data_IF_622898633980
#
_entry.id   IF_622898633980
#
_cell.length_a   1.000
_cell.length_b   1.000
_cell.length_c   1.000
_cell.angle_alpha   90.00
_cell.angle_beta   90.00
_cell.angle_gamma   90.00
#
_symmetry.space_group_name_H-M   'P 1'
#
loop_
_entity.id
_entity.type
_entity.pdbx_description
1 polymer ?
#
# COMPACT_ATOMS: atom_id res chain seq x y z
N UNK A 1 -17.88 -15.11 4.50
CA UNK A 1 -16.67 -14.70 3.61
C UNK A 1 -16.23 -13.45 5.19
N UNK A 2 -14.65 -13.85 5.08
CA UNK A 2 -13.74 -13.11 5.72
C UNK A 2 -13.25 -12.21 5.06
N UNK A 3 -12.34 -10.56 5.46
CA UNK A 3 -11.02 -10.49 5.05
C UNK A 3 -9.80 -11.34 4.95
N UNK A 4 -9.46 -11.54 3.72
CA UNK A 4 -8.16 -12.35 3.52
C UNK A 4 -6.93 -11.64 4.01
N UNK A 5 -6.21 -12.32 4.59
CA UNK A 5 -4.67 -11.90 5.26
C UNK A 5 -3.56 -12.09 3.76
N UNK A 6 -4.16 -12.73 3.08
CA UNK A 6 -2.38 -13.09 1.60
C UNK A 6 -2.78 -12.24 0.78
N UNK A 7 -4.30 -11.66 0.56
CA UNK A 7 -4.51 -10.98 -0.72
C UNK A 7 -5.34 -9.57 -0.49
N UNK A 8 -5.46 -8.32 -1.24
CA UNK A 8 -6.83 -7.40 -1.09
C UNK A 8 -7.66 -8.50 -1.73
N UNK A 9 -8.90 -8.43 -0.93
CA UNK A 9 -10.34 -9.31 -0.80
C UNK A 9 -10.72 -9.74 0.35
N UNK A 10 -11.69 -10.92 0.04
CA UNK A 10 -12.58 -12.00 0.96
C UNK A 10 -12.33 -13.23 0.68
N UNK A 11 -12.29 -14.19 1.77
CA UNK A 11 -12.38 -15.57 1.68
C UNK A 11 -13.73 -16.34 2.38
N UNK A 12 -14.14 -17.19 2.01
CA UNK A 12 -14.63 -18.23 2.48
C UNK A 12 -13.99 -19.47 2.54
N UNK A 13 -13.20 -19.47 3.50
CA UNK A 13 -12.43 -20.93 3.80
C UNK A 13 -12.86 -22.26 3.67
N UNK A 14 -14.42 -22.17 4.14
CA UNK A 14 -15.11 -23.48 4.41
C UNK A 14 -15.26 -23.49 3.22
N UNK A 15 -15.74 -22.79 2.18
CA UNK A 15 -16.30 -23.45 0.76
C UNK A 15 -15.02 -23.22 0.06
N UNK A 16 -13.57 -22.71 0.21
CA UNK A 16 -12.52 -22.60 -0.75
C UNK A 16 -13.00 -21.53 -1.88
N UNK A 17 -14.08 -20.39 -1.39
CA UNK A 17 -14.24 -19.06 -2.42
C UNK A 17 -13.63 -18.00 -2.06
N UNK A 18 -13.20 -17.50 -3.44
CA UNK A 18 -12.11 -16.36 -2.75
C UNK A 18 -12.57 -15.42 -3.74
N UNK A 19 -12.51 -14.09 -3.31
CA UNK A 19 -13.06 -12.84 -4.11
C UNK A 19 -11.29 -11.45 -4.13
N UNK A 20 -10.67 -11.39 -4.82
CA UNK A 20 -9.63 -10.51 -5.39
C UNK A 20 -9.85 -9.36 -5.73
N UNK A 21 -9.14 -8.70 -5.15
CA UNK A 21 -8.97 -6.99 -5.57
C UNK A 21 -7.83 -6.61 -6.15
N UNK A 22 -8.01 -6.55 -7.08
CA UNK A 22 -6.68 -5.47 -7.76
C UNK A 22 -7.17 -4.09 -8.11
N UNK A 23 -6.32 -3.03 -7.65
CA UNK A 23 -6.69 -1.56 -8.44
C UNK A 23 -5.19 -1.65 -9.48
N UNK A 24 -5.87 -0.97 -10.48
CA UNK A 24 -4.42 -0.75 -11.33
C UNK A 24 -4.46 0.51 -11.83
N UNK A 25 -3.64 0.99 -12.88
CA UNK A 25 -3.71 2.32 -13.56
C UNK A 25 -4.95 2.68 -14.14
N UNK A 26 -5.06 3.80 -14.77
CA UNK A 26 -6.36 3.78 -15.49
C UNK A 26 -6.74 3.64 -16.84
N UNK A 27 -5.39 3.75 -17.38
CA UNK A 27 -4.81 2.89 -18.71
C UNK A 27 -5.02 1.74 -18.88
N UNK A 28 -4.84 0.77 -17.81
CA UNK A 28 -4.81 -0.45 -18.11
C UNK A 28 -5.84 -1.28 -18.61
N UNK A 29 -7.79 -0.06 -18.48
CA UNK A 29 -8.38 -0.90 -18.77
C UNK A 29 -8.52 -0.95 -20.00
N UNK A 30 -8.06 -0.30 -21.50
CA UNK A 30 -7.95 -0.34 -22.85
C UNK A 30 -6.88 -2.14 -23.47
N UNK A 31 -6.20 -2.18 -21.93
CA UNK A 31 -5.44 -3.17 -22.81
C UNK A 31 -5.89 -4.57 -21.79
N UNK A 32 -6.18 -4.43 -21.02
CA UNK A 32 -6.87 -5.54 -20.44
C UNK A 32 -8.54 -5.88 -21.64
N UNK A 33 -8.78 -4.58 -22.16
CA UNK A 33 -10.15 -4.68 -22.95
C UNK A 33 -9.90 -5.80 -24.09
N UNK A 34 -8.35 -5.43 -24.77
CA UNK A 34 -7.93 -6.54 -26.12
C UNK A 34 -7.30 -7.64 -25.68
N UNK A 35 -6.38 -8.33 -24.48
CA UNK A 35 -5.55 -8.83 -23.89
C UNK A 35 -6.54 -9.96 -23.26
N UNK A 36 -7.53 -9.48 -22.82
CA UNK A 36 -8.57 -10.98 -22.09
C UNK A 36 -9.58 -11.39 -23.13
N UNK A 37 -8.80 -12.19 -23.75
CA UNK A 37 -9.61 -12.76 -25.16
C UNK A 37 -9.56 -14.62 -24.83
N UNK A 38 -9.79 -15.27 -25.55
CA UNK A 38 -9.93 -16.92 -25.57
C UNK A 38 -9.01 -16.91 -25.58
N UNK A 39 -7.82 -16.79 -26.48
CA UNK A 39 -6.19 -16.89 -26.37
C UNK A 39 -5.51 -17.08 -25.37
N UNK A 40 -5.96 -15.48 -25.10
CA UNK A 40 -5.22 -14.86 -23.70
C UNK A 40 -5.00 -15.82 -22.52
N UNK A 41 -6.76 -15.82 -22.38
CA UNK A 41 -7.13 -16.76 -20.81
C UNK A 41 -6.83 -18.87 -21.29
N UNK A 42 -6.58 -19.11 -22.27
CA UNK A 42 -5.91 -20.10 -22.46
C UNK A 42 -4.66 -20.13 -22.11
N UNK A 43 -3.04 -19.24 -22.83
CA UNK A 43 -2.75 -19.19 -21.97
C UNK A 43 -2.16 -19.25 -20.47
N UNK A 44 -3.11 -18.61 -20.12
CA UNK A 44 -3.18 -18.59 -18.74
C UNK A 44 -3.92 -20.05 -17.96
N UNK A 45 -4.24 -21.11 -18.44
CA UNK A 45 -4.88 -22.09 -18.13
C UNK A 45 -6.08 -22.25 -18.14
N UNK A 46 -6.72 -20.80 -18.13
CA UNK A 46 -8.07 -20.90 -18.02
C UNK A 46 -8.89 -20.97 -19.56
N UNK A 47 -10.38 -21.44 -19.62
CA UNK A 47 -11.07 -21.96 -20.56
C UNK A 47 -12.24 -20.68 -20.94
N UNK A 48 -12.18 -19.63 -21.18
CA UNK A 48 -13.49 -18.82 -21.55
C UNK A 48 -14.84 -19.71 -21.75
N UNK A 49 -15.84 -19.08 -20.80
CA UNK A 49 -17.41 -19.65 -21.05
C UNK A 49 -18.25 -18.29 -21.68
N UNK A 50 -17.78 -17.27 -21.29
CA UNK A 50 -18.47 -16.03 -21.68
C UNK A 50 -17.80 -14.78 -21.64
N UNK A 51 -18.12 -13.40 -22.18
CA UNK A 51 -17.80 -12.17 -22.01
C UNK A 51 -19.06 -11.39 -22.63
N UNK A 52 -18.89 -10.40 -21.54
CA UNK A 52 -20.45 -9.53 -21.65
C UNK A 52 -20.04 -8.01 -20.98
N UNK A 53 -20.79 -7.17 -21.86
CA UNK A 53 -21.15 -5.61 -21.10
C UNK A 53 -21.58 -5.87 -19.71
N UNK A 54 -21.21 -5.62 -18.82
CA UNK A 54 -21.53 -5.24 -17.57
C UNK A 54 -21.49 -3.43 -16.82
N UNK A 55 -22.06 -2.79 -17.08
CA UNK A 55 -21.93 -1.17 -17.39
C UNK A 55 -22.25 -1.10 -15.57
N UNK A 56 -21.04 -0.04 -14.87
CA UNK A 56 -21.34 0.12 -14.00
C UNK A 56 -21.67 1.38 -13.50
N UNK A 57 -22.83 2.04 -12.27
CA UNK A 57 -22.55 3.15 -12.11
C UNK A 57 -21.61 3.83 -11.84
N UNK A 58 -20.44 3.71 -11.92
CA UNK A 58 -19.16 4.32 -11.83
C UNK A 58 -18.36 4.43 -13.28
N UNK A 59 -18.84 3.89 -14.19
CA UNK A 59 -17.88 3.40 -15.69
C UNK A 59 -18.33 2.75 -16.29
N UNK A 60 -17.52 2.24 -17.68
CA UNK A 60 -17.90 1.11 -18.29
C UNK A 60 -16.90 0.02 -17.38
N UNK A 61 -17.64 -1.44 -17.74
CA UNK A 61 -17.08 -2.20 -17.19
C UNK A 61 -17.51 -3.35 -18.33
N UNK A 62 -16.86 -4.73 -18.08
CA UNK A 62 -16.91 -5.95 -18.93
C UNK A 62 -16.69 -7.02 -17.73
N UNK A 63 -17.71 -7.86 -18.10
CA UNK A 63 -17.49 -9.47 -17.08
C UNK A 63 -16.90 -10.57 -17.83
N UNK A 64 -15.96 -11.32 -17.74
CA UNK A 64 -15.36 -12.62 -18.00
C UNK A 64 -15.80 -13.35 -17.23
N UNK A 65 -16.53 -14.75 -17.98
CA UNK A 65 -16.70 -15.70 -17.03
C UNK A 65 -15.52 -17.10 -17.48
N UNK A 66 -15.21 -17.61 -16.78
CA UNK A 66 -13.94 -19.11 -17.74
C UNK A 66 -14.32 -19.79 -16.30
N UNK A 67 -13.09 -20.71 -17.10
CA UNK A 67 -13.13 -22.05 -15.88
C UNK A 67 -11.92 -22.42 -15.59
N UNK A 68 -11.38 -23.28 -14.96
CA UNK A 68 -9.74 -23.26 -14.96
C UNK A 68 -9.90 -24.60 -13.86
N UNK A 69 -9.24 -25.80 -14.18
CA UNK A 69 -8.90 -27.63 -13.56
C UNK A 69 -7.95 -27.10 -12.69
N UNK A 70 -8.08 -27.02 -12.03
CA UNK A 70 -6.70 -27.26 -10.52
C UNK A 70 -7.22 -28.96 -9.99
N UNK A 71 -5.45 -29.70 -10.03
CA UNK A 71 -6.33 -30.79 -9.11
C UNK A 71 -7.71 -31.96 -9.28
N UNK A 72 -8.01 -31.73 -10.59
CA UNK A 72 -8.71 -32.72 -11.05
C UNK A 72 -10.50 -31.65 -10.41
N UNK A 73 -10.01 -30.29 -9.79
CA UNK A 73 -11.23 -29.46 -9.06
C UNK A 73 -11.67 -28.53 -10.27
N UNK A 74 -12.92 -28.77 -10.69
CA UNK A 74 -13.45 -27.22 -11.61
C UNK A 74 -13.46 -26.03 -10.66
N UNK A 75 -12.95 -24.89 -11.14
CA UNK A 75 -12.73 -23.74 -10.08
C UNK A 75 -13.70 -22.82 -11.59
N UNK A 76 -14.49 -22.38 -11.28
CA UNK A 76 -15.22 -21.17 -11.97
C UNK A 76 -14.73 -20.38 -11.82
N UNK A 77 -14.34 -18.90 -12.56
CA UNK A 77 -13.78 -17.72 -12.11
C UNK A 77 -15.03 -16.84 -13.02
N UNK A 78 -14.97 -15.95 -12.28
CA UNK A 78 -15.62 -14.38 -13.08
C UNK A 78 -15.09 -13.18 -12.78
N UNK A 79 -14.25 -12.36 -13.67
CA UNK A 79 -13.47 -11.47 -13.81
C UNK A 79 -14.10 -10.16 -14.11
N UNK A 80 -14.30 -9.71 -13.38
CA UNK A 80 -14.76 -8.16 -13.45
C UNK A 80 -13.85 -7.17 -13.81
N UNK A 81 -13.84 -6.39 -14.70
CA UNK A 81 -12.63 -5.57 -14.97
C UNK A 81 -13.97 -4.16 -14.81
N UNK A 82 -13.50 -3.19 -14.39
CA UNK A 82 -14.39 -1.71 -14.33
C UNK A 82 -13.33 -0.84 -14.72
N UNK A 83 -14.01 0.18 -15.49
CA UNK A 83 -12.91 1.58 -15.61
C UNK A 83 -13.69 2.84 -14.98
N UNK A 84 -12.29 3.61 -14.31
CA UNK A 84 -13.05 4.89 -13.65
C UNK A 84 -11.25 6.18 -14.27
N UNK A 85 -12.15 7.10 -14.06
CA UNK A 85 -10.85 8.02 -14.60
C UNK A 85 -9.80 8.11 -12.89
N UNK A 86 -9.77 7.32 -12.26
CA UNK A 86 -8.46 7.13 -11.79
C UNK A 86 -8.01 5.89 -11.08
N UNK A 87 -8.70 4.65 -11.77
CA UNK A 87 -8.22 3.73 -11.85
C UNK A 87 -8.83 2.75 -12.24
N UNK A 88 -8.72 1.38 -12.89
CA UNK A 88 -8.88 0.13 -13.39
C UNK A 88 -9.29 -0.74 -12.45
N UNK A 89 -10.31 -1.26 -12.12
CA UNK A 89 -10.47 -2.23 -11.13
C UNK A 89 -10.67 -3.73 -11.91
N UNK A 90 -9.95 -4.75 -11.30
CA UNK A 90 -10.03 -6.13 -11.25
C UNK A 90 -10.32 -6.76 -10.18
N UNK A 91 -11.75 -7.31 -10.68
CA UNK A 91 -12.72 -8.14 -9.36
C UNK A 91 -12.50 -9.40 -9.96
N UNK A 92 -11.93 -10.14 -8.66
CA UNK A 92 -11.80 -11.84 -9.37
C UNK A 92 -12.32 -12.58 -8.44
N UNK A 93 -14.02 -13.53 -8.64
CA UNK A 93 -14.29 -14.26 -7.60
C UNK A 93 -13.91 -15.85 -8.42
N UNK A 94 -13.76 -16.45 -7.83
CA UNK A 94 -12.79 -17.89 -7.16
C UNK A 94 -13.79 -18.65 -6.78
N UNK A 95 -15.13 -19.68 -7.47
CA UNK A 95 -15.86 -21.05 -6.89
C UNK A 95 -15.52 -21.99 -7.65
N UNK A 96 -15.05 -23.26 -6.65
CA UNK A 96 -14.82 -24.35 -6.98
C UNK A 96 -16.38 -25.12 -6.96
N UNK A 97 -16.16 -26.19 -7.94
CA UNK A 97 -17.46 -26.91 -8.20
C UNK A 97 -18.27 -27.19 -6.96
N UNK A 98 -18.03 -27.58 -5.58
CA UNK A 98 -18.63 -28.42 -4.47
C UNK A 98 -19.46 -27.01 -3.96
N UNK A 99 -19.03 -25.93 -4.04
CA UNK A 99 -19.33 -24.58 -3.26
C UNK A 99 -20.82 -23.99 -4.78
N UNK A 100 -20.87 -24.48 -5.72
CA UNK A 100 -21.61 -23.86 -6.67
C UNK A 100 -22.84 -23.25 -6.40
N UNK A 101 -23.38 -24.43 -5.54
CA UNK A 101 -25.14 -24.32 -4.58
C UNK A 101 -25.05 -22.86 -3.96
N UNK A 102 -24.17 -22.55 -3.45
CA UNK A 102 -23.78 -21.79 -2.56
C UNK A 102 -23.56 -19.88 -3.00
N UNK A 103 -22.61 -20.29 -3.88
CA UNK A 103 -22.33 -19.62 -4.65
C UNK A 103 -23.06 -19.47 -6.55
N UNK A 104 -24.09 -19.43 -6.65
CA UNK A 104 -24.67 -19.27 -7.72
C UNK A 104 -24.25 -18.33 -8.85
N UNK A 105 -24.45 -18.58 -10.25
CA UNK A 105 -24.13 -17.68 -10.90
C UNK A 105 -25.01 -16.43 -11.06
N UNK A 106 -25.95 -16.20 -10.13
CA UNK A 106 -27.06 -15.14 -10.29
C UNK A 106 -26.38 -13.89 -8.90
N UNK A 107 -25.86 -15.23 -8.21
CA UNK A 107 -25.32 -14.56 -6.67
C UNK A 107 -24.08 -13.84 -7.04
N UNK A 108 -23.42 -14.35 -7.47
CA UNK A 108 -21.92 -13.60 -7.93
C UNK A 108 -21.94 -12.62 -8.92
N UNK A 109 -22.93 -12.87 -9.82
CA UNK A 109 -23.30 -11.65 -10.75
C UNK A 109 -24.16 -10.23 -10.09
N UNK A 110 -25.27 -10.48 -9.01
CA UNK A 110 -25.52 -9.47 -7.73
C UNK A 110 -24.25 -8.82 -7.50
N UNK A 111 -23.71 -9.57 -6.61
CA UNK A 111 -22.10 -9.27 -5.96
C UNK A 111 -21.89 -8.31 -6.89
N UNK A 112 -21.15 -8.78 -8.10
CA UNK A 112 -20.56 -7.70 -8.97
C UNK A 112 -20.97 -6.79 -9.42
N UNK A 113 -22.46 -6.70 -9.97
CA UNK A 113 -23.10 -5.76 -10.12
C UNK A 113 -23.14 -4.29 -8.64
N UNK A 114 -22.74 -4.83 -7.84
CA UNK A 114 -22.71 -3.78 -6.95
C UNK A 114 -21.44 -3.12 -6.39
N UNK A 115 -20.62 -3.51 -7.38
CA UNK A 115 -19.79 -3.10 -7.64
C UNK A 115 -19.71 -1.24 -7.60
N UNK A 116 -18.24 -0.22 -6.61
CA UNK A 116 -18.80 0.81 -7.07
C UNK A 116 -17.45 1.39 -7.02
N UNK A 117 -16.70 2.12 -7.27
CA UNK A 117 -15.46 3.10 -7.57
C UNK A 117 -15.33 4.13 -7.00
N UNK A 118 -15.28 4.21 -5.86
CA UNK A 118 -15.70 5.50 -4.89
C UNK A 118 -14.44 6.76 -5.10
N UNK A 119 -14.81 7.92 -5.84
CA UNK A 119 -13.98 9.06 -6.15
C UNK A 119 -13.41 9.58 -5.26
N UNK A 120 -13.92 9.45 -3.79
CA UNK A 120 -12.75 10.16 -2.48
C UNK A 120 -12.95 8.70 -1.42
N UNK A 121 -11.85 8.20 -1.23
CA UNK A 121 -12.24 7.24 0.17
C UNK A 121 -11.66 8.35 1.47
N UNK A 122 -12.40 8.26 2.47
CA UNK A 122 -12.10 8.97 3.77
C UNK A 122 -10.66 8.76 4.07
N UNK A 123 -9.99 9.72 4.66
CA UNK A 123 -8.29 9.74 5.23
C UNK A 123 -8.37 8.72 6.19
N UNK A 124 -9.24 8.57 7.43
CA UNK A 124 -9.64 7.47 8.53
C UNK A 124 -9.80 6.19 7.92
N UNK A 125 -10.63 5.63 6.81
CA UNK A 125 -10.44 4.44 5.94
C UNK A 125 -9.02 4.28 5.73
N UNK A 126 -8.49 4.78 5.21
CA UNK A 126 -7.09 4.92 4.15
C UNK A 126 -6.21 4.48 5.64
N UNK A 127 -6.08 5.21 6.59
CA UNK A 127 -5.32 5.02 7.90
C UNK A 127 -5.67 3.78 8.47
N UNK A 128 -6.68 3.55 8.17
CA UNK A 128 -7.54 1.83 8.98
C UNK A 128 -6.84 0.94 7.89
N UNK A 129 -6.30 1.18 7.09
CA UNK A 129 -5.67 -0.19 6.07
C UNK A 129 -3.67 -0.19 6.49
N UNK A 130 -3.49 0.66 7.05
CA UNK A 130 -1.96 0.50 7.52
C UNK A 130 -2.09 -0.51 8.77
N UNK A 131 -0.89 -1.16 8.94
CA UNK A 131 -0.14 -2.22 10.13
C UNK A 131 -0.16 -1.22 11.07
N UNK A 132 -0.02 -0.11 11.13
CA UNK A 132 0.33 0.84 12.34
C UNK A 132 -1.07 2.00 12.66
N UNK A 133 -0.91 2.13 13.90
CA UNK A 133 -1.77 3.63 13.85
C UNK A 133 -0.90 4.39 13.70
N UNK A 134 -1.27 5.86 13.47
CA UNK A 134 -0.54 7.19 13.42
C UNK A 134 -1.39 8.08 14.51
N UNK A 135 -0.95 7.63 16.02
CA UNK A 135 -1.59 8.34 17.32
C UNK A 135 -0.89 10.17 17.12
N UNK A 136 -0.39 10.26 16.95
CA UNK A 136 -0.24 11.97 17.24
C UNK A 136 0.96 12.49 15.97
N UNK A 137 0.11 13.74 15.22
CA UNK A 137 0.41 14.16 14.17
C UNK A 137 1.75 15.39 14.09
N UNK A 138 1.97 15.87 15.86
CA UNK A 138 2.53 17.49 15.83
C UNK A 138 2.89 18.60 14.68
N UNK A 139 1.36 18.37 14.31
CA UNK A 139 1.07 19.68 13.29
C UNK A 139 1.37 19.34 11.72
N UNK A 140 1.84 17.66 11.47
CA UNK A 140 1.92 17.96 10.25
C UNK A 140 0.70 17.70 9.60
N UNK A 141 0.33 17.43 8.41
CA UNK A 141 -0.43 17.17 7.43
C UNK A 141 -0.74 15.69 6.49
N UNK A 142 -1.26 14.93 6.45
CA UNK A 142 -1.43 13.59 5.58
C UNK A 142 -1.09 13.94 4.47
N UNK A 143 -0.19 13.98 3.49
CA UNK A 143 0.01 13.74 1.77
C UNK A 143 -0.41 12.86 1.07
N UNK A 144 -0.43 11.73 1.90
CA UNK A 144 -0.25 10.67 1.28
C UNK A 144 -0.45 9.48 1.67
N UNK A 145 -1.40 8.24 1.32
CA UNK A 145 -1.48 6.97 2.08
C UNK A 145 -1.19 6.02 1.30
N UNK A 146 -0.09 4.82 1.27
CA UNK A 146 -0.15 3.48 0.50
C UNK A 146 -0.60 2.80 1.40
N UNK A 147 -2.19 2.43 1.43
CA UNK A 147 -3.05 1.39 2.42
C UNK A 147 -1.86 -0.25 2.39
N UNK A 148 -1.73 -0.76 3.88
CA UNK A 148 -0.93 -1.63 3.80
C UNK A 148 0.25 -1.26 4.38
N UNK A 149 1.26 -0.50 3.68
CA UNK A 149 2.50 -0.15 3.54
C UNK A 149 2.94 1.25 4.48
N UNK A 150 2.19 2.02 3.59
CA UNK A 150 2.97 3.63 4.12
C UNK A 150 2.06 5.16 4.60
N UNK A 151 2.64 5.95 4.96
CA UNK A 151 2.36 6.86 5.15
C UNK A 151 3.35 8.00 4.73
N UNK A 152 2.47 9.29 4.10
CA UNK A 152 3.82 10.52 3.94
C UNK A 152 2.88 11.54 4.53
N UNK A 153 3.67 11.92 5.35
CA UNK A 153 3.18 13.21 6.37
C UNK A 153 4.17 14.63 5.84
N UNK A 154 3.62 15.42 6.17
CA UNK A 154 4.38 16.41 5.20
C UNK A 154 4.02 18.07 6.42
N UNK A 155 4.78 19.29 5.84
CA UNK A 155 4.26 20.14 6.90
C UNK A 155 3.36 20.79 6.44
N UNK A 156 2.25 21.13 7.13
CA UNK A 156 1.20 21.89 6.17
C UNK A 156 1.12 23.51 6.67
N UNK A 157 1.30 23.80 5.69
CA UNK A 157 1.27 24.99 5.36
C UNK A 157 0.24 25.59 5.94
N UNK A 158 -0.38 26.52 6.42
CA UNK A 158 -1.66 27.06 7.05
C UNK A 158 -2.31 27.43 5.69
N UNK A 159 -3.29 27.03 4.84
CA UNK A 159 -4.32 27.14 3.58
C UNK A 159 -3.90 26.50 2.53
N UNK A 160 -2.50 26.15 2.72
CA UNK A 160 -2.24 25.18 1.27
C UNK A 160 -3.10 23.63 1.10
N UNK A 161 -3.59 23.77 0.30
CA UNK A 161 -3.80 22.06 -0.20
C UNK A 161 -2.45 21.09 0.00
N UNK A 162 -2.38 19.67 0.84
CA UNK A 162 -1.54 19.10 0.94
C UNK A 162 -0.14 18.57 -0.01
N UNK A 163 -1.07 18.53 -1.71
CA UNK A 163 -1.03 17.87 -2.48
C UNK A 163 0.31 19.39 -3.26
N UNK A 164 0.08 20.19 -2.72
CA UNK A 164 0.83 21.67 -2.64
C UNK A 164 2.22 22.04 -1.99
N UNK A 165 2.10 21.10 -0.98
CA UNK A 165 3.69 20.86 -0.27
C UNK A 165 4.73 21.21 -0.65
N UNK A 166 5.36 22.29 -0.33
CA UNK A 166 6.74 22.57 -1.81
C UNK A 166 7.82 20.62 -0.96
N UNK A 167 8.65 20.22 -2.30
CA UNK A 167 9.26 19.63 -2.23
C UNK A 167 10.50 19.51 -1.34
N UNK A 168 10.68 20.30 -0.83
CA UNK A 168 11.59 20.94 0.03
C UNK A 168 11.14 21.61 1.91
N UNK A 169 9.95 20.74 2.16
CA UNK A 169 9.26 21.35 3.33
C UNK A 169 9.54 20.08 4.36
N UNK A 170 9.29 20.51 5.80
CA UNK A 170 9.91 19.25 6.52
C UNK A 170 8.52 18.14 6.43
N UNK A 171 8.79 17.35 5.85
CA UNK A 171 8.08 15.62 5.87
C UNK A 171 8.23 14.42 6.27
N UNK A 172 7.70 13.55 6.85
CA UNK A 172 7.92 12.28 7.64
C UNK A 172 7.09 11.24 6.50
N UNK A 173 8.38 10.13 6.17
CA UNK A 173 8.04 8.71 5.53
C UNK A 173 7.93 8.34 6.62
N UNK A 174 6.59 7.38 6.72
CA UNK A 174 6.53 6.32 7.75
C UNK A 174 6.14 4.97 6.72
N UNK A 175 7.25 3.44 7.02
CA UNK A 175 6.87 2.67 5.98
C UNK A 175 6.74 1.46 7.12
N UNK A 176 6.13 0.24 6.83
CA UNK A 176 6.17 -1.01 6.80
C UNK A 176 7.27 -2.28 6.10
N UNK A 177 8.07 -2.84 6.51
CA UNK A 177 8.73 -3.55 6.10
C UNK A 177 8.61 -4.96 6.36
N UNK A 178 8.38 -6.30 6.03
CA UNK A 178 8.74 -7.53 6.04
C UNK A 178 10.54 -8.18 6.41
N UNK A 179 9.96 -8.86 7.51
CA UNK A 179 11.80 -9.31 8.32
C UNK A 179 12.52 -8.35 9.27
N UNK A 180 13.67 -8.32 9.06
CA UNK A 180 15.05 -7.46 9.60
C UNK A 180 15.85 -8.30 10.50
N UNK A 181 16.82 -7.92 11.01
CA UNK A 181 17.84 -8.39 11.12
C UNK A 181 17.62 -9.33 12.50
N UNK A 182 17.96 -10.60 12.47
CA UNK A 182 17.78 -11.65 13.15
C UNK A 182 18.78 -11.83 14.67
N UNK A 183 19.65 -10.85 14.20
CA UNK A 183 20.89 -10.40 15.65
C UNK A 183 20.68 -9.32 15.61
N UNK A 184 21.05 -8.75 16.98
CA UNK A 184 21.23 -7.36 17.54
C UNK A 184 22.48 -7.00 16.60
N UNK A 185 23.26 -7.18 17.11
CA UNK A 185 24.62 -6.93 15.76
C UNK A 185 24.50 -6.89 14.41
N UNK A 186 23.63 -7.17 13.32
CA UNK A 186 23.38 -6.89 12.54
C UNK A 186 22.64 -5.58 12.54
N UNK A 187 22.19 -4.89 13.49
CA UNK A 187 20.99 -3.76 13.19
C UNK A 187 21.87 -2.25 13.01
N UNK A 188 23.21 -2.32 13.01
CA UNK A 188 23.75 -1.33 12.49
C UNK A 188 23.63 -1.26 11.18
N UNK A 189 24.32 -2.59 10.18
CA UNK A 189 24.67 -2.69 8.90
C UNK A 189 22.67 -2.62 8.32
N UNK A 190 22.10 -3.14 8.73
CA UNK A 190 20.46 -3.37 8.44
C UNK A 190 20.28 -1.76 8.44
N UNK A 191 20.43 -1.02 9.18
CA UNK A 191 20.06 0.38 9.52
C UNK A 191 20.95 1.06 8.15
N UNK A 192 21.78 1.01 8.34
CA UNK A 192 22.58 1.67 7.11
C UNK A 192 22.30 1.23 5.50
N UNK A 193 21.76 -0.10 5.46
CA UNK A 193 21.29 -0.68 4.08
C UNK A 193 19.94 -0.09 4.03
N UNK A 194 19.22 0.24 4.51
CA UNK A 194 17.83 0.56 4.48
C UNK A 194 17.87 2.10 4.59
N UNK A 195 18.94 2.92 5.18
CA UNK A 195 18.97 4.41 4.84
C UNK A 195 19.42 4.34 3.49
N UNK A 196 20.52 4.03 2.81
CA UNK A 196 21.19 3.99 1.84
C UNK A 196 20.09 4.10 0.21
N UNK A 197 18.59 3.18 1.12
CA UNK A 197 17.16 3.39 0.02
C UNK A 197 16.33 4.93 0.51
N UNK A 198 17.08 5.70 1.22
CA UNK A 198 16.33 7.04 0.97
C UNK A 198 15.94 7.80 0.05
N UNK A 199 14.87 7.54 -0.47
CA UNK A 199 14.45 9.07 -1.61
C UNK A 199 15.14 10.39 -1.48
N UNK A 200 15.11 10.66 -3.07
CA UNK A 200 15.41 12.50 -2.88
C UNK A 200 16.04 12.77 -1.61
N UNK A 201 17.36 11.98 -1.83
CA UNK A 201 18.59 12.96 -0.87
C UNK A 201 20.18 12.53 -1.40
N UNK A 202 20.88 13.04 -1.80
CA UNK A 202 22.11 12.88 -2.59
C UNK A 202 22.93 13.81 -1.56
N UNK A 203 24.70 13.19 -1.51
CA UNK A 203 26.12 13.87 -0.57
C UNK A 203 25.68 13.33 0.55
N UNK A 204 24.96 12.37 0.85
CA UNK A 204 25.09 12.07 2.22
C UNK A 204 25.99 11.57 2.84
N UNK A 205 25.58 12.22 4.40
CA UNK A 205 26.61 12.12 5.19
C UNK A 205 26.44 11.81 6.54
N UNK A 206 26.76 10.42 7.13
CA UNK A 206 26.09 9.77 8.21
C UNK A 206 26.51 10.42 9.38
N UNK A 207 25.97 10.91 10.50
CA UNK A 207 26.45 11.79 11.89
C UNK A 207 26.66 10.88 12.97
N UNK A 208 25.82 10.35 12.88
CA UNK A 208 25.49 9.60 13.92
C UNK A 208 24.71 8.24 13.52
N UNK A 209 24.66 7.18 14.34
CA UNK A 209 24.61 5.48 14.08
C UNK A 209 24.37 5.18 15.59
N UNK A 210 23.06 4.89 16.37
CA UNK A 210 23.29 4.33 16.95
C UNK A 210 22.20 3.53 17.76
N UNK A 211 22.16 2.00 18.45
CA UNK A 211 20.90 1.59 19.18
C UNK A 211 20.20 2.25 19.69
N UNK A 212 18.35 1.98 19.81
CA UNK A 212 18.01 3.15 20.93
C UNK A 212 16.27 1.80 20.80
N UNK A 213 15.38 2.50 22.00
CA UNK A 213 14.30 2.08 22.31
C UNK A 213 13.08 2.51 21.75
N UNK A 214 12.59 2.32 20.89
CA UNK A 214 10.91 2.89 20.24
C UNK A 214 9.50 2.08 21.00
N UNK A 215 8.78 2.64 22.08
CA UNK A 215 7.99 1.91 22.33
C UNK A 215 8.25 1.10 23.09
N UNK A 216 9.15 1.21 23.58
CA UNK A 216 9.85 -0.27 24.50
C UNK A 216 10.40 -1.42 23.87
N UNK A 217 10.16 -1.01 22.38
CA UNK A 217 10.87 -2.14 20.86
C UNK A 217 12.69 -1.89 20.87
N UNK A 218 13.45 -2.90 20.47
CA UNK A 218 14.71 -2.40 19.66
C UNK A 218 14.45 -1.63 18.74
N UNK A 219 15.56 -0.67 18.60
CA UNK A 219 15.44 0.44 17.13
C UNK A 219 16.69 0.39 17.08
N UNK A 220 16.95 1.18 16.07
CA UNK A 220 18.35 2.12 15.64
C UNK A 220 17.49 3.33 14.90
N UNK A 221 18.74 3.83 15.55
CA UNK A 221 18.62 5.44 15.16
C UNK A 221 19.77 5.82 13.85
N UNK A 222 19.69 6.97 12.56
CA UNK A 222 20.65 7.28 11.75
C UNK A 222 20.10 8.84 11.85
N UNK A 223 21.15 9.78 11.97
CA UNK A 223 21.05 11.31 11.43
C UNK A 223 22.04 11.69 10.67
N UNK A 224 21.91 12.13 9.31
CA UNK A 224 22.92 12.30 8.18
C UNK A 224 22.65 13.75 8.20
N UNK A 225 23.89 14.57 7.52
CA UNK A 225 23.39 15.16 6.52
C UNK A 225 23.40 14.99 5.11
N UNK A 226 22.58 15.88 4.26
CA UNK A 226 22.20 15.58 2.98
C UNK A 226 22.23 17.08 2.03
N UNK A 227 22.22 16.63 0.94
CA UNK A 227 21.40 17.13 -0.24
C UNK A 227 20.24 17.19 -0.50
N UNK A 228 19.34 17.86 -1.00
CA UNK A 228 18.38 17.93 -1.96
C UNK A 228 18.78 17.36 -3.06
N UNK A 229 17.68 16.76 -4.32
CA UNK A 229 18.23 16.23 -5.40
C UNK A 229 18.72 17.35 -6.20
N UNK A 230 18.37 18.66 -6.40
CA UNK A 230 19.72 19.37 -7.13
C UNK A 230 20.60 20.06 -6.94
N UNK A 231 20.96 19.43 -5.37
CA UNK A 231 22.55 19.64 -4.73
C UNK A 231 22.62 20.83 -4.02
N UNK A 232 21.45 21.62 -3.88
CA UNK A 232 21.89 23.57 -3.48
C UNK A 232 21.49 23.41 -2.31
N UNK A 233 20.58 22.58 -2.27
CA UNK A 233 19.54 23.00 -0.20
C UNK A 233 20.02 21.44 0.52
N UNK A 234 20.96 22.57 1.86
CA UNK A 234 21.33 21.36 2.79
C UNK A 234 20.23 20.77 3.49
N UNK A 235 20.02 19.80 3.80
CA UNK A 235 18.87 18.71 4.15
C UNK A 235 19.77 18.34 5.68
N UNK A 236 18.88 18.01 6.69
CA UNK A 236 19.08 17.10 8.01
C UNK A 236 18.28 15.96 7.58
N UNK A 237 18.46 14.70 7.82
CA UNK A 237 18.05 13.47 7.73
C UNK A 237 17.96 12.58 8.54
N UNK A 238 16.99 12.19 9.64
CA UNK A 238 16.66 11.29 10.78
C UNK A 238 16.12 10.25 10.07
N UNK A 239 16.67 8.69 9.93
CA UNK A 239 15.98 7.64 10.01
C UNK A 239 15.97 6.60 11.58
N UNK A 240 14.84 6.57 11.59
CA UNK A 240 14.15 5.92 13.23
C UNK A 240 13.93 3.78 12.46
N UNK A 241 14.60 3.03 12.93
CA UNK A 241 14.10 1.62 12.50
C UNK A 241 13.01 1.10 13.90
N UNK A 242 12.54 0.73 14.20
CA UNK A 242 11.78 0.19 15.32
C UNK A 242 11.67 -1.29 14.60
N UNK A 243 11.91 -2.82 15.40
CA UNK A 243 12.03 -4.03 15.12
C UNK A 243 10.88 -4.98 16.12
N UNK A 244 10.26 -5.50 15.52
CA UNK A 244 9.30 -6.24 16.12
C UNK A 244 8.27 -6.70 15.15
N UNK A 245 8.08 -8.53 15.60
CA UNK A 245 6.85 -8.66 15.47
C UNK A 245 7.11 -9.59 13.71
N UNK A 246 8.04 -10.00 13.53
CA UNK A 246 8.32 -10.50 12.08
C UNK A 246 8.79 -9.32 10.95
N UNK A 247 8.42 -7.89 11.36
CA UNK A 247 8.49 -7.12 10.76
C UNK A 247 9.62 -5.81 11.14
N UNK A 248 9.73 -4.91 10.17
CA UNK A 248 10.16 -3.40 11.23
C UNK A 248 9.24 -2.21 10.65
N UNK A 249 9.23 -0.79 10.99
CA UNK A 249 9.06 0.05 10.87
C UNK A 249 9.81 1.28 10.66
N UNK A 250 10.11 1.67 9.61
CA UNK A 250 11.21 2.90 8.86
C UNK A 250 10.15 4.02 9.10
N UNK A 251 10.88 5.20 9.61
CA UNK A 251 10.49 6.64 10.02
C UNK A 251 11.79 7.39 9.37
N UNK A 252 11.24 8.06 8.62
CA UNK A 252 12.17 9.19 7.62
C UNK A 252 11.67 10.40 8.09
N UNK A 253 12.62 11.12 8.72
CA UNK A 253 12.03 12.48 8.57
C UNK A 253 13.18 13.38 8.35
N UNK A 254 12.68 14.41 7.28
CA UNK A 254 13.73 15.41 6.40
C UNK A 254 13.06 16.28 6.71
N UNK A 255 14.29 17.21 6.53
CA UNK A 255 13.77 19.23 6.91
C UNK A 255 14.82 19.92 6.37
N UNK A 256 14.75 20.90 5.91
CA UNK A 256 16.05 21.71 5.35
C UNK A 256 17.01 22.25 6.80
N UNK A 257 18.08 21.69 6.82
CA UNK A 257 19.18 22.08 8.03
C UNK A 257 19.12 23.27 8.80
N UNK A 258 18.61 24.69 8.51
CA UNK A 258 18.00 25.43 9.19
C UNK A 258 17.04 25.35 9.86
N UNK A 259 15.57 24.41 9.28
CA UNK A 259 14.35 24.20 9.99
C UNK A 259 14.53 23.12 11.07
N UNK A 260 15.79 22.06 10.48
CA UNK A 260 15.81 21.45 11.72
C UNK A 260 15.57 21.26 13.26
N UNK A 261 15.99 22.08 13.95
CA UNK A 261 15.82 22.28 15.27
C UNK A 261 14.39 22.41 15.92
N UNK A 262 13.83 23.39 14.62
CA UNK A 262 12.16 23.13 15.39
C UNK A 262 11.28 21.73 14.56
N UNK A 263 11.76 21.02 13.47
CA UNK A 263 11.34 19.84 12.92
C UNK A 263 11.39 18.64 13.59
N UNK A 264 12.71 18.34 13.94
CA UNK A 264 13.01 16.87 14.84
C UNK A 264 12.12 17.18 16.20
N UNK A 265 11.89 17.79 17.25
CA UNK A 265 10.93 17.30 18.52
C UNK A 265 9.72 16.75 17.42
N UNK A 266 8.95 17.48 16.31
CA UNK A 266 7.73 16.97 15.81
C UNK A 266 8.19 15.85 15.45
N UNK A 267 9.22 15.48 14.57
CA UNK A 267 9.71 14.37 14.18
C UNK A 267 9.51 13.52 15.26
N UNK A 268 9.88 13.71 16.45
CA UNK A 268 10.05 12.58 17.47
C UNK A 268 8.46 12.67 18.17
N UNK A 269 7.87 13.58 18.14
CA UNK A 269 6.55 13.42 18.81
C UNK A 269 5.56 12.12 18.04
N UNK A 270 5.81 12.28 16.37
CA UNK A 270 5.21 11.60 15.60
C UNK A 270 5.53 10.16 15.55
N UNK A 271 6.73 9.33 15.70
CA UNK A 271 7.83 8.42 15.83
C UNK A 271 7.33 8.10 17.30
N UNK A 272 7.55 8.52 18.17
CA UNK A 272 6.39 8.31 19.73
C UNK A 272 4.80 7.69 19.40
N UNK A 273 4.54 8.40 18.78
CA UNK A 273 3.00 8.52 18.71
C UNK A 273 2.27 6.99 17.68
N UNK A 274 3.70 6.55 17.27
CA UNK A 274 3.32 5.14 16.11
C UNK A 274 2.99 3.68 17.09
N UNK A 275 1.60 3.22 16.97
CA UNK A 275 1.32 2.00 17.86
C UNK A 275 1.19 1.37 16.73
N UNK A 276 1.92 -0.49 16.84
CA UNK A 276 1.56 -1.30 16.01
C UNK A 276 0.29 -1.37 15.85
N UNK A 277 -0.33 -2.13 15.35
CA UNK A 277 -1.74 -3.34 15.46
C UNK A 277 -1.47 -4.76 15.43
#
# INVERSE_FOLDING_TARGET
MVTSNNFFGYVDPDNSVAIMLVALPAEAYADLDKSVSAEGLRRQGLTLESREAMPLATGDAFLVIAHQEIEKTKIRKWILVASSPALTALVTVQVPDPAKTNYSDSVVRAALSSVAIRSVVPIDEQLGLLPFKVGELAGFGIAGIMPGRAVMLVDALAGAPVAAAPAIGSHMLVTVGPGGPAQPAERDTFARDAFATVPNVRDVRITTSEPLRIGGQPGHQILADAKDPGGTTALTVVQWLRFGGGAYLQMIGTARAEAWRDAYPRFRAVRDGIEAR
#
